data_IF_113820415358
#
_entry.id   IF_113820415358
#
_cell.length_a   1.000
_cell.length_b   1.000
_cell.length_c   1.000
_cell.angle_alpha   90.00
_cell.angle_beta   90.00
_cell.angle_gamma   90.00
#
_symmetry.space_group_name_H-M   'P 1'
#
loop_
_entity.id
_entity.type
_entity.pdbx_description
1 polymer ?
#
# COMPACT_ATOMS: atom_id res chain seq x y z
N UNK A 1 -5.63 12.81 22.28
CA UNK A 1 -5.19 12.59 21.40
C UNK A 1 -4.67 11.29 20.55
N UNK A 2 -4.94 10.94 19.50
CA UNK A 2 -4.77 9.87 19.18
C UNK A 2 -3.76 8.77 19.35
N UNK A 3 -3.70 8.27 20.46
CA UNK A 3 -3.13 7.16 21.19
C UNK A 3 -2.59 5.69 20.19
N UNK A 4 -4.01 5.98 19.74
CA UNK A 4 -4.42 4.23 18.87
C UNK A 4 -4.05 4.66 17.32
N UNK A 5 -4.07 5.37 16.66
CA UNK A 5 -3.29 6.21 15.44
C UNK A 5 -1.85 5.57 15.74
N UNK A 6 -0.70 6.22 16.17
CA UNK A 6 0.50 5.93 16.07
C UNK A 6 0.76 4.31 17.02
N UNK A 7 -0.34 3.81 17.46
CA UNK A 7 -0.07 2.50 18.33
C UNK A 7 -0.23 1.41 16.95
N UNK A 8 -1.20 1.80 16.44
CA UNK A 8 -1.38 1.11 15.25
C UNK A 8 -0.37 1.28 14.11
N UNK A 9 0.29 2.36 14.00
CA UNK A 9 1.14 2.68 12.76
C UNK A 9 2.30 1.89 13.33
N UNK A 10 2.97 2.74 14.46
CA UNK A 10 4.31 1.64 15.09
C UNK A 10 4.35 0.23 14.91
N UNK A 11 3.10 -0.62 14.87
CA UNK A 11 2.92 -1.91 14.99
C UNK A 11 2.59 -2.57 13.73
N UNK A 12 2.14 -1.89 12.59
CA UNK A 12 2.57 -2.21 11.03
C UNK A 12 3.70 -1.97 10.32
N UNK A 13 4.27 -0.85 11.02
CA UNK A 13 5.70 -0.54 10.08
C UNK A 13 6.95 -1.55 10.11
N UNK A 14 6.73 -1.84 10.85
CA UNK A 14 8.23 -2.89 10.81
C UNK A 14 7.79 -4.47 10.10
N UNK A 15 6.51 -4.51 10.40
CA UNK A 15 6.06 -5.40 9.20
C UNK A 15 5.96 -5.06 7.72
N UNK A 16 5.88 -3.89 7.14
CA UNK A 16 5.92 -3.33 5.94
C UNK A 16 7.39 -3.38 5.66
N UNK A 17 8.14 -2.63 6.59
CA UNK A 17 9.34 -2.40 5.94
C UNK A 17 10.31 -3.86 6.36
N UNK A 18 10.05 -4.66 6.58
CA UNK A 18 10.45 -6.14 6.79
C UNK A 18 9.58 -7.10 5.26
N UNK A 19 8.82 -6.87 4.86
CA UNK A 19 8.05 -7.54 3.23
C UNK A 19 8.87 -6.51 2.66
N UNK A 20 9.25 -5.54 2.25
CA UNK A 20 9.56 -4.44 1.52
C UNK A 20 10.87 -5.01 1.06
N UNK A 21 12.25 -5.63 2.47
CA UNK A 21 13.64 -5.97 2.35
C UNK A 21 13.67 -6.79 1.52
N UNK A 22 12.48 -7.97 1.34
CA UNK A 22 12.74 -9.06 0.88
C UNK A 22 12.90 -9.14 -0.63
N UNK A 23 12.27 -8.21 -1.13
CA UNK A 23 11.62 -8.36 -2.53
C UNK A 23 12.88 -6.83 -3.70
N UNK A 24 13.13 -7.27 -4.59
CA UNK A 24 14.19 -6.59 -5.36
C UNK A 24 13.52 -5.78 -6.68
N UNK A 25 12.52 -5.87 -6.87
CA UNK A 25 11.90 -5.01 -7.89
C UNK A 25 10.12 -4.22 -7.21
N UNK A 26 9.92 -2.87 -7.60
CA UNK A 26 8.91 -2.10 -7.08
C UNK A 26 7.58 -2.97 -7.16
N UNK A 27 7.57 -3.77 -8.22
CA UNK A 27 6.52 -4.56 -9.00
C UNK A 27 6.39 -5.62 -7.17
N UNK A 28 7.68 -6.12 -7.04
CA UNK A 28 7.61 -7.01 -6.01
C UNK A 28 7.46 -6.89 -4.86
N UNK A 29 8.42 -5.43 -4.77
CA UNK A 29 7.96 -4.97 -3.25
C UNK A 29 6.49 -4.17 -3.22
N UNK A 30 5.79 -3.59 -4.12
CA UNK A 30 4.28 -3.33 -3.60
C UNK A 30 3.63 -4.43 -3.10
N UNK A 31 3.82 -5.60 -4.09
CA UNK A 31 3.20 -7.03 -3.53
C UNK A 31 3.43 -7.61 -2.55
N UNK A 32 4.54 -7.14 -1.80
CA UNK A 32 5.27 -8.00 -0.31
C UNK A 32 4.16 -6.66 0.63
N UNK A 33 3.97 -5.53 0.46
CA UNK A 33 3.53 -4.71 0.80
C UNK A 33 1.93 -4.91 1.38
N UNK A 34 1.60 -5.09 -0.04
CA UNK A 34 0.05 -5.55 0.04
C UNK A 34 -0.59 -6.80 0.78
N UNK A 35 0.20 -7.89 0.47
CA UNK A 35 0.49 -8.90 0.86
C UNK A 35 0.33 -8.97 2.23
N UNK A 36 1.51 -8.01 3.03
CA UNK A 36 1.44 -8.01 4.08
C UNK A 36 0.14 -7.20 5.12
N UNK A 37 -0.10 -6.16 4.44
CA UNK A 37 -1.63 -5.79 4.60
C UNK A 37 -2.41 -6.34 4.57
N UNK A 38 -2.30 -7.75 3.87
CA UNK A 38 -3.62 -8.88 3.91
C UNK A 38 -3.67 -9.74 5.19
N UNK A 39 -2.00 -10.00 5.46
CA UNK A 39 -2.04 -10.91 6.42
C UNK A 39 -2.25 -10.09 7.78
N UNK A 40 -1.70 -8.82 7.79
CA UNK A 40 -1.96 -8.29 9.16
C UNK A 40 -3.68 -7.97 8.74
N UNK A 41 -4.85 -7.83 8.05
CA UNK A 41 -6.09 -7.74 8.29
C UNK A 41 -6.65 -8.73 8.72
N UNK A 42 -6.14 -9.60 8.58
CA UNK A 42 -6.81 -11.24 8.97
C UNK A 42 -6.31 -11.19 10.69
N UNK A 43 -5.36 -11.14 10.93
CA UNK A 43 -5.09 -10.89 12.04
C UNK A 43 -5.78 -10.10 13.48
N UNK A 44 -5.87 -8.85 12.75
CA UNK A 44 -6.62 -7.46 13.32
C UNK A 44 -7.72 -6.98 11.99
N UNK A 45 -9.01 -7.64 11.91
CA UNK A 45 -10.06 -7.09 10.96
C UNK A 45 -9.82 -5.42 11.37
N UNK A 46 -9.88 -5.05 12.65
CA UNK A 46 -10.24 -3.70 12.73
C UNK A 46 -9.45 -2.56 12.38
N UNK A 47 -8.42 -2.54 12.02
CA UNK A 47 -6.84 -2.07 11.16
C UNK A 47 -7.44 -1.64 10.04
N UNK A 48 -8.51 -2.19 9.26
CA UNK A 48 -8.57 -1.78 7.84
C UNK A 48 -9.57 -0.58 7.86
N UNK A 49 -10.63 -0.50 8.21
CA UNK A 49 -11.78 0.11 8.38
C UNK A 49 -11.03 1.61 9.09
N UNK A 50 -10.13 1.50 10.44
CA UNK A 50 -9.47 2.39 10.84
C UNK A 50 -8.74 3.20 9.52
N UNK A 51 -7.51 2.42 8.86
CA UNK A 51 -7.30 3.39 7.67
C UNK A 51 -7.78 3.41 6.73
N UNK A 52 -8.78 3.12 6.26
CA UNK A 52 -9.60 3.41 5.27
C UNK A 52 -10.66 4.48 5.48
N UNK A 53 -10.83 4.72 6.96
CA UNK A 53 -11.81 6.11 7.37
C UNK A 53 -10.66 7.43 7.37
N UNK A 54 -9.49 7.11 7.42
CA UNK A 54 -8.25 8.31 7.90
C UNK A 54 -8.52 8.80 6.84
N UNK A 55 -7.99 9.02 5.41
CA UNK A 55 -8.79 9.91 4.33
C UNK A 55 -10.10 10.63 4.24
N UNK A 56 -10.34 10.60 4.95
CA UNK A 56 -11.74 11.32 5.38
C UNK A 56 -11.74 12.34 6.38
N UNK A 57 -11.17 11.62 7.46
CA UNK A 57 -10.68 12.17 8.77
C UNK A 57 -9.60 13.29 8.76
N UNK A 58 -8.45 13.65 8.13
CA UNK A 58 -8.22 14.07 7.55
C UNK A 58 -8.38 15.35 6.62
N UNK A 59 -9.62 15.23 5.84
CA UNK A 59 -10.07 16.02 5.58
C UNK A 59 -11.10 16.72 6.48
N UNK A 60 -11.70 15.56 7.28
CA UNK A 60 -12.55 16.60 8.68
C UNK A 60 -11.53 17.19 9.59
N UNK A 61 -10.37 17.01 9.50
CA UNK A 61 -9.52 16.87 10.93
C UNK A 61 -7.71 17.67 10.45
N UNK A 62 -7.60 18.60 9.28
CA UNK A 62 -6.52 19.40 8.83
C UNK A 62 -5.30 18.96 9.76
N UNK A 63 -5.53 19.18 11.06
CA UNK A 63 -4.42 19.22 12.13
C UNK A 63 -3.97 17.68 12.68
N UNK A 64 -4.74 17.03 11.99
CA UNK A 64 -3.94 15.40 12.43
C UNK A 64 -2.85 15.26 11.10
N UNK A 65 -2.48 15.83 10.19
CA UNK A 65 -2.02 15.74 9.13
C UNK A 65 -0.25 16.02 9.61
N UNK A 66 0.25 17.00 10.89
CA UNK A 66 1.05 16.98 11.50
C UNK A 66 1.64 15.77 12.31
N UNK A 67 0.57 15.03 13.07
CA UNK A 67 1.03 13.59 13.59
C UNK A 67 0.64 12.64 12.50
N UNK A 68 0.45 12.70 11.30
CA UNK A 68 0.70 11.75 10.22
C UNK A 68 1.94 11.53 9.42
N UNK A 69 2.04 13.02 9.39
CA UNK A 69 3.84 13.52 8.84
C UNK A 69 4.74 12.79 9.80
N UNK A 70 4.32 12.89 11.21
CA UNK A 70 5.46 12.60 12.27
C UNK A 70 5.87 10.76 12.02
N UNK A 71 4.36 10.12 11.97
CA UNK A 71 4.35 8.90 12.44
C UNK A 71 4.54 8.20 10.69
N UNK A 72 4.34 8.69 9.77
CA UNK A 72 4.17 8.46 8.29
C UNK A 72 5.25 8.28 7.97
N UNK A 73 6.08 9.29 8.02
CA UNK A 73 7.60 9.66 7.62
C UNK A 73 7.98 8.25 6.99
N UNK A 74 8.86 7.38 7.87
CA UNK A 74 9.34 6.65 7.66
C UNK A 74 9.09 5.16 6.29
N UNK A 75 7.63 5.09 6.25
CA UNK A 75 7.19 5.01 5.05
C UNK A 75 7.08 5.53 4.29
N UNK A 76 6.50 6.88 4.08
CA UNK A 76 6.87 7.53 2.87
C UNK A 76 8.60 7.65 2.24
N UNK A 77 9.67 7.67 3.20
CA UNK A 77 10.74 7.45 3.04
C UNK A 77 11.01 6.69 2.09
N UNK A 78 10.46 5.40 2.78
CA UNK A 78 11.00 3.98 1.95
C UNK A 78 10.40 4.21 0.34
N UNK A 79 8.82 4.57 0.18
CA UNK A 79 8.18 4.21 -1.13
C UNK A 79 8.75 5.40 -1.82
N UNK A 80 9.09 6.77 -1.76
CA UNK A 80 10.30 7.50 -2.80
C UNK A 80 11.60 6.89 -2.56
N UNK A 81 12.48 5.93 -2.13
CA UNK A 81 13.42 5.46 -2.15
C UNK A 81 13.72 4.10 -3.11
N UNK A 82 11.89 3.31 -2.97
CA UNK A 82 11.63 2.31 -4.19
C UNK A 82 11.60 3.21 -5.09
N UNK A 83 10.95 3.97 -5.59
CA UNK A 83 10.62 4.61 -6.28
C UNK A 83 11.56 4.79 -7.24
N UNK A 84 12.46 5.42 -6.56
CA UNK A 84 14.18 6.15 -7.21
C UNK A 84 14.64 5.16 -7.32
N UNK A 85 14.61 4.14 -6.76
CA UNK A 85 15.53 2.58 -6.98
C UNK A 85 14.99 2.21 -8.40
N UNK A 86 14.09 2.12 -8.72
CA UNK A 86 12.77 1.28 -10.19
C UNK A 86 13.41 2.23 -11.15
N UNK A 87 13.57 3.97 -10.99
CA UNK A 87 13.77 4.58 -12.27
C UNK A 87 15.45 4.33 -12.48
N UNK A 88 16.24 4.13 -11.55
CA UNK A 88 17.46 3.99 -11.75
C UNK A 88 17.76 2.80 -12.79
N UNK A 89 16.66 1.72 -12.41
CA UNK A 89 17.11 -0.01 -12.81
C UNK A 89 16.04 0.21 -14.02
N UNK A 90 15.53 0.93 -14.77
CA UNK A 90 14.34 1.39 -15.76
C UNK A 90 13.35 0.52 -15.57
N UNK A 91 13.00 -0.02 -14.60
CA UNK A 91 11.30 -1.15 -14.05
C UNK A 91 10.26 0.83 -14.25
N UNK A 92 10.62 1.55 -14.09
CA UNK A 92 9.61 2.70 -14.59
C UNK A 92 10.13 3.94 -15.26
N UNK A 93 9.32 4.67 -15.74
CA UNK A 93 9.41 6.14 -16.29
C UNK A 93 9.94 6.57 -15.99
N UNK A 94 11.69 7.56 -16.14
CA UNK A 94 11.94 8.75 -15.44
C UNK A 94 11.38 9.74 -15.69
N UNK A 95 9.97 10.09 -15.90
CA UNK A 95 9.05 11.32 -15.78
C UNK A 95 7.82 10.64 -14.76
N UNK A 96 8.11 10.13 -14.19
CA UNK A 96 6.98 9.48 -13.45
C UNK A 96 6.93 10.03 -12.28
N UNK A 97 5.87 10.64 -11.94
CA UNK A 97 6.02 11.70 -10.63
C UNK A 97 5.90 10.80 -9.25
N UNK A 98 6.35 11.09 -8.34
CA UNK A 98 6.46 10.88 -7.25
C UNK A 98 4.76 10.62 -6.36
N UNK A 99 4.10 11.92 -6.71
CA UNK A 99 2.83 12.32 -6.10
C UNK A 99 2.06 11.06 -7.22
N UNK A 100 1.86 10.83 -8.01
CA UNK A 100 1.05 9.59 -8.79
C UNK A 100 1.55 8.49 -8.61
N UNK A 101 2.61 8.15 -8.63
CA UNK A 101 2.67 7.03 -8.32
C UNK A 101 2.63 6.61 -6.55
N UNK A 102 2.48 7.60 -5.53
CA UNK A 102 2.11 7.24 -4.34
C UNK A 102 0.85 7.62 -4.22
N UNK A 103 -0.12 7.83 -5.03
CA UNK A 103 -1.69 8.29 -5.17
C UNK A 103 -1.92 6.78 -6.05
N UNK A 104 -1.41 6.21 -7.21
CA UNK A 104 -2.08 4.87 -7.61
C UNK A 104 -1.84 4.05 -6.29
N UNK A 105 -0.11 3.76 -6.14
CA UNK A 105 -0.19 3.09 -4.27
C UNK A 105 -1.33 3.06 -3.34
N UNK A 106 -1.18 4.00 -3.36
CA UNK A 106 -2.45 4.39 -1.82
C UNK A 106 -3.66 3.65 -2.30
N UNK A 107 -4.65 4.69 -3.46
CA UNK A 107 -5.29 4.15 -3.98
C UNK A 107 -6.02 2.71 -4.11
N UNK A 108 -4.80 1.72 -4.91
CA UNK A 108 -4.91 0.64 -5.03
C UNK A 108 -5.21 -0.41 -3.24
N UNK A 109 -4.33 -0.11 -2.57
CA UNK A 109 -4.33 -0.55 -1.26
C UNK A 109 -5.51 -0.13 -0.46
N UNK A 110 -5.92 1.25 -0.03
CA UNK A 110 -7.32 1.33 0.17
C UNK A 110 -8.21 0.67 -0.79
N UNK A 111 -8.38 0.62 -2.24
CA UNK A 111 -9.46 -0.05 -2.41
C UNK A 111 -10.07 -1.44 -1.87
N UNK A 112 -8.60 -2.25 -2.31
CA UNK A 112 -8.61 -3.51 -2.12
C UNK A 112 -8.97 -3.89 -0.64
N UNK A 113 -8.03 -2.77 0.65
CA UNK A 113 -8.67 -3.46 1.45
C UNK A 113 -10.26 -2.96 1.92
N UNK A 114 -10.45 -2.13 2.11
CA UNK A 114 -12.24 -1.45 1.79
C UNK A 114 -12.97 -2.57 1.31
N UNK A 115 -12.85 -2.67 -0.10
CA UNK A 115 -13.86 -3.65 -0.37
C UNK A 115 -13.68 -5.20 -0.26
N UNK A 116 -12.57 -5.67 -0.16
CA UNK A 116 -12.23 -6.75 0.62
C UNK A 116 -13.12 -7.05 2.08
N UNK A 117 -12.86 -5.67 2.87
CA UNK A 117 -13.67 -5.82 4.19
C UNK A 117 -15.41 -5.75 4.40
N UNK A 118 -15.41 -4.96 2.81
CA UNK A 118 -16.91 -4.92 2.91
C UNK A 118 -18.00 -5.95 2.25
N UNK A 119 -16.95 -6.99 1.07
CA UNK A 119 -17.57 -8.17 0.67
C UNK A 119 -17.50 -9.69 1.41
N UNK A 120 -17.12 -9.74 2.62
CA UNK A 120 -16.55 -10.62 3.49
C UNK A 120 -16.12 -12.04 3.18
N UNK A 121 -16.20 -11.79 1.82
CA UNK A 121 -15.13 -13.15 1.31
C UNK A 121 -14.57 -13.39 0.47
N UNK A 122 -13.80 -11.85 -0.11
CA UNK A 122 -13.09 -11.84 -1.23
C UNK A 122 -11.71 -12.27 -0.45
N UNK A 123 -11.22 -12.57 -0.47
CA UNK A 123 -9.69 -13.02 -0.51
C UNK A 123 -8.52 -11.97 -1.38
N UNK A 124 -8.25 -11.21 0.01
CA UNK A 124 -7.66 -10.18 0.07
C UNK A 124 -6.09 -10.62 -1.24
N UNK A 125 -5.44 -11.95 -0.79
CA UNK A 125 -4.58 -12.10 -1.40
C UNK A 125 -4.82 -12.31 -2.95
N UNK A 126 -5.86 -12.82 -3.24
CA UNK A 126 -6.24 -13.31 -4.74
C UNK A 126 -6.53 -11.44 -5.57
N UNK A 127 -6.84 -11.05 -4.61
CA UNK A 127 -6.43 -9.32 -5.51
C UNK A 127 -5.49 -8.94 -5.59
N UNK A 128 -5.07 -9.39 -4.48
CA UNK A 128 -3.16 -8.43 -4.55
C UNK A 128 -2.68 -9.64 -6.05
N UNK A 129 -2.68 -10.79 -5.78
CA UNK A 129 -2.07 -11.41 -7.18
C UNK A 129 -2.47 -11.83 -8.70
N UNK A 130 -3.96 -10.94 -8.40
CA UNK A 130 -4.72 -10.39 -9.67
C UNK A 130 -4.02 -8.98 -10.29
N UNK A 131 -3.53 -8.29 -9.26
CA UNK A 131 -2.96 -6.99 -9.76
C UNK A 131 -1.55 -6.79 -9.38
N UNK A 132 -0.85 -7.43 -9.23
CA UNK A 132 0.16 -8.11 -9.23
C UNK A 132 0.57 -9.08 -11.09
N UNK A 133 -0.36 -9.75 -10.93
CA UNK A 133 -0.67 -10.03 -13.04
C UNK A 133 -0.61 -8.95 -13.90
N UNK A 134 -1.34 -8.12 -13.15
CA UNK A 134 -2.15 -6.94 -14.25
C UNK A 134 -0.35 -6.10 -14.56
N UNK A 135 0.37 -5.66 -13.57
CA UNK A 135 1.36 -4.96 -13.14
C UNK A 135 2.16 -5.26 -14.24
N UNK A 136 2.90 -7.10 -14.09
CA UNK A 136 3.36 -7.95 -14.72
C UNK A 136 3.36 -8.29 -15.97
N UNK A 137 2.11 -7.75 -16.50
CA UNK A 137 1.48 -7.95 -18.56
C UNK A 137 1.11 -9.31 -18.33
N UNK A 138 0.63 -10.01 -17.34
CA UNK A 138 0.39 -11.68 -17.49
C UNK A 138 -0.64 -11.70 -17.02
N UNK A 139 -1.68 -10.52 -16.71
CA UNK A 139 -3.26 -10.83 -16.55
C UNK A 139 -4.46 -11.10 -18.07
N UNK A 140 -3.64 -11.00 -19.07
CA UNK A 140 -4.72 -10.96 -20.49
C UNK A 140 -3.45 -11.74 -20.81
N UNK A 141 -4.57 -13.29 -21.43
CA UNK A 141 -3.82 -14.10 -22.35
C UNK A 141 -3.60 -13.89 -23.61
N UNK A 142 -2.73 -14.48 -24.47
CA UNK A 142 -2.60 -14.40 -26.49
C UNK A 142 -4.47 -13.49 -26.45
N UNK A 143 -4.23 -12.91 -26.90
CA UNK A 143 -5.67 -12.39 -27.76
C UNK A 143 -5.79 -13.19 -29.06
N UNK A 144 -6.92 -14.09 -28.97
CA UNK A 144 -7.12 -14.58 -30.56
C UNK A 144 -7.31 -13.48 -31.43
N UNK A 145 -6.30 -12.88 -31.94
CA UNK A 145 -6.50 -12.15 -33.41
C UNK A 145 -6.62 -13.18 -34.34
#
# INVERSE_FOLDING_TARGET
MDRGLASAQAELLPEYLAAIAGETTLCGQIGALLRASASIHRRRPAITPFLASMSLELRRHPDLLAVLEDVGTPLVITLHEMFDAARRSGEIPSDAEDLDLMIAFSGAAMGIGLLSFGLGHASMDSAVGTLERTMTGTFFGPGTE
#
